data_IF_111962319413
#
_entry.id   IF_111962319413
#
_cell.length_a   1.000
_cell.length_b   1.000
_cell.length_c   1.000
_cell.angle_alpha   90.00
_cell.angle_beta   90.00
_cell.angle_gamma   90.00
#
_symmetry.space_group_name_H-M   'P 1'
#
loop_
_entity.id
_entity.type
_entity.pdbx_description
1 polymer ?
#
# COMPACT_ATOMS: atom_id res chain seq x y z
N UNK A 1 19.62 -10.76 0.37
CA UNK A 1 19.41 -9.31 -0.01
C UNK A 1 18.50 -8.98 0.15
N UNK A 2 18.14 -8.38 1.43
CA UNK A 2 16.82 -8.16 2.54
C UNK A 2 15.40 -7.33 1.51
N UNK A 3 14.49 -7.87 1.16
CA UNK A 3 13.54 -7.44 1.00
C UNK A 3 12.91 -7.03 1.87
N UNK A 4 12.14 -5.64 1.67
CA UNK A 4 11.03 -5.15 3.12
C UNK A 4 10.06 -5.21 2.42
N UNK A 5 9.33 -6.08 2.22
CA UNK A 5 7.88 -6.37 1.77
C UNK A 5 7.06 -4.93 1.65
N UNK A 6 7.03 -4.41 3.22
CA UNK A 6 6.29 -3.38 3.73
C UNK A 6 6.87 -2.16 2.86
N UNK A 7 7.85 -1.83 2.70
CA UNK A 7 8.25 -0.70 2.30
C UNK A 7 8.18 -0.92 0.83
N UNK A 8 8.39 -1.82 -0.24
CA UNK A 8 7.52 -1.58 -1.57
C UNK A 8 6.50 -1.79 -1.43
N UNK A 9 5.21 -1.95 -0.76
CA UNK A 9 4.17 -1.50 -0.63
C UNK A 9 3.83 -0.36 -0.69
N UNK A 10 4.61 0.03 0.68
CA UNK A 10 4.15 1.69 0.78
C UNK A 10 4.37 2.50 -0.28
N UNK A 11 5.85 2.30 -1.16
CA UNK A 11 6.07 2.67 -2.31
C UNK A 11 4.93 2.78 -3.20
N UNK A 12 4.39 1.44 -3.50
CA UNK A 12 3.90 1.36 -4.67
C UNK A 12 2.76 2.11 -4.70
N UNK A 13 1.70 2.28 -2.86
CA UNK A 13 1.15 2.96 -2.89
C UNK A 13 1.09 4.67 -3.02
N UNK A 14 2.10 5.34 -2.50
CA UNK A 14 3.01 6.27 -2.46
C UNK A 14 2.88 6.72 -4.43
N UNK A 15 3.56 5.88 -4.82
CA UNK A 15 3.23 6.49 -6.30
C UNK A 15 2.30 6.49 -7.00
N UNK A 16 1.02 5.49 -6.66
CA UNK A 16 -0.03 5.48 -7.09
C UNK A 16 -1.18 6.75 -6.37
N UNK A 17 -0.93 7.30 -5.43
CA UNK A 17 -1.78 8.51 -5.26
C UNK A 17 -1.03 9.30 -5.44
N UNK A 18 -0.02 9.85 -5.75
CA UNK A 18 1.15 10.72 -6.72
C UNK A 18 0.25 10.98 -8.07
N UNK A 19 -0.37 9.63 -8.75
CA UNK A 19 -0.87 9.95 -10.01
C UNK A 19 -2.39 9.23 -10.11
N UNK A 20 -2.79 9.57 -9.35
CA UNK A 20 -4.13 9.01 -8.92
C UNK A 20 -4.78 8.07 -9.22
N UNK A 21 -3.84 6.73 -9.19
CA UNK A 21 -4.35 5.50 -9.39
C UNK A 21 -4.46 4.70 -8.02
N UNK A 22 -6.32 4.21 -8.53
CA UNK A 22 -6.43 3.07 -7.39
C UNK A 22 -5.59 1.79 -7.37
N UNK A 23 -5.32 1.33 -6.15
CA UNK A 23 -4.72 -0.19 -6.37
C UNK A 23 -5.25 -0.70 -5.96
N UNK A 24 -5.67 -1.80 -6.53
CA UNK A 24 -6.36 -3.52 -5.52
C UNK A 24 -5.32 -3.96 -4.51
N UNK A 25 -6.41 -4.55 -3.30
CA UNK A 25 -5.20 -5.69 -2.86
C UNK A 25 -4.51 -6.54 -3.86
N UNK A 26 -5.31 -7.01 -4.65
CA UNK A 26 -4.36 -7.92 -5.55
C UNK A 26 -3.39 -7.46 -6.32
N UNK A 27 -3.58 -6.24 -6.86
CA UNK A 27 -2.63 -5.42 -7.31
C UNK A 27 -0.97 -5.10 -6.42
N UNK A 28 -1.66 -5.01 -5.24
CA UNK A 28 -0.49 -4.93 -4.16
C UNK A 28 -0.13 -6.03 -3.92
N UNK A 29 -0.36 -7.32 -3.74
CA UNK A 29 0.07 -8.72 -3.44
C UNK A 29 1.08 -9.12 -4.81
N UNK A 30 0.97 -8.15 -5.46
CA UNK A 30 2.27 -8.46 -7.01
C UNK A 30 3.12 -7.17 -6.61
N UNK A 31 3.10 -6.53 -6.77
CA UNK A 31 3.93 -5.38 -5.97
C UNK A 31 5.32 -5.63 -4.84
N UNK A 32 4.32 -6.33 -4.03
CA UNK A 32 4.87 -7.12 -2.93
C UNK A 32 6.58 -8.44 -2.99
N UNK A 33 6.13 -8.69 -3.94
CA UNK A 33 7.56 -10.13 -4.85
C UNK A 33 7.65 -10.96 -3.68
N UNK A 34 6.18 -11.15 -3.04
CA UNK A 34 6.46 -12.05 -2.26
C UNK A 34 5.20 -12.95 -2.35
N UNK A 35 4.97 -14.65 -1.61
CA UNK A 35 4.00 -15.03 -1.72
C UNK A 35 3.16 -14.57 -1.38
N UNK A 36 1.45 -14.45 -2.18
CA UNK A 36 0.29 -14.01 -1.70
C UNK A 36 -0.40 -13.50 -0.34
N UNK A 37 -0.47 -14.64 0.12
CA UNK A 37 -0.73 -15.41 1.57
C UNK A 37 0.08 -14.31 2.60
N UNK A 38 1.23 -14.22 2.46
CA UNK A 38 2.46 -13.40 3.35
C UNK A 38 1.80 -11.98 2.64
N UNK A 39 1.77 -11.41 1.78
CA UNK A 39 1.38 -10.22 1.55
C UNK A 39 0.42 -10.04 2.21
N UNK A 40 -1.06 -10.58 1.91
CA UNK A 40 -1.90 -10.58 2.47
C UNK A 40 -2.07 -10.18 4.32
N UNK A 41 -1.34 -10.64 4.77
CA UNK A 41 -0.64 -10.64 6.07
C UNK A 41 -0.04 -9.58 6.91
N UNK A 42 1.06 -9.13 5.61
CA UNK A 42 1.29 -7.62 5.84
C UNK A 42 0.60 -6.60 5.26
N UNK A 43 -0.43 -6.36 4.11
CA UNK A 43 -1.78 -5.71 4.19
C UNK A 43 -2.42 -5.33 5.25
N UNK A 44 -2.77 -6.77 6.09
CA UNK A 44 -3.28 -6.90 7.36
C UNK A 44 -2.78 -5.50 8.45
N UNK A 45 -1.84 -6.01 8.71
CA UNK A 45 -0.88 -5.82 9.66
C UNK A 45 -0.90 -4.24 9.52
N UNK A 46 -0.29 -3.42 7.99
CA UNK A 46 -0.76 -1.98 7.86
C UNK A 46 -1.61 -1.42 8.05
N UNK A 47 -2.42 -2.22 7.85
CA UNK A 47 -4.17 -1.36 8.18
C UNK A 47 -4.14 -1.58 9.40
N UNK A 48 -4.63 -2.09 10.34
CA UNK A 48 -4.19 -2.60 11.84
C UNK A 48 -3.52 -1.50 12.17
N UNK A 49 -1.85 -0.74 11.92
CA UNK A 49 -1.25 0.18 12.21
C UNK A 49 -2.15 1.45 12.03
N UNK A 50 -2.62 1.48 10.81
CA UNK A 50 -3.40 2.59 10.38
C UNK A 50 -2.28 3.52 9.49
N UNK A 51 -1.52 2.37 9.18
CA UNK A 51 -0.89 3.09 7.83
C UNK A 51 -1.12 3.00 6.79
N UNK A 52 -1.65 2.32 6.42
CA UNK A 52 -2.72 1.90 4.74
C UNK A 52 -4.31 2.15 5.32
N UNK A 53 -5.32 2.60 4.37
CA UNK A 53 -6.97 2.37 4.45
C UNK A 53 -7.42 1.31 3.34
N UNK A 54 -8.09 0.83 3.43
CA UNK A 54 -8.75 -0.17 3.01
C UNK A 54 -10.45 0.22 2.72
N UNK A 55 -10.65 0.14 1.47
CA UNK A 55 -12.06 0.56 0.62
C UNK A 55 -12.54 -0.24 0.17
N UNK A 56 -13.72 -0.52 0.37
CA UNK A 56 -14.68 -1.97 -0.62
C UNK A 56 -14.94 -1.13 -2.18
N UNK A 57 -14.81 -1.96 -2.62
CA UNK A 57 -15.24 -1.58 -4.34
C UNK A 57 -16.64 -1.19 -4.20
N UNK A 58 -17.00 -0.10 -4.75
CA UNK A 58 -19.26 -0.14 -4.80
C UNK A 58 -19.61 -0.82 -6.03
N UNK A 59 -18.63 -0.85 -7.07
CA UNK A 59 -19.08 -1.44 -7.99
C UNK A 59 -19.09 -3.22 -7.70
N UNK A 60 -17.93 -3.62 -6.92
CA UNK A 60 -17.71 -4.99 -6.74
C UNK A 60 -17.46 -5.33 -5.54
N UNK A 61 -18.35 -5.79 -4.89
CA UNK A 61 -18.05 -6.48 -3.45
C UNK A 61 -16.71 -7.74 -3.09
N UNK A 62 -16.11 -8.50 -4.41
CA UNK A 62 -15.17 -9.45 -4.45
C UNK A 62 -13.78 -8.33 -4.26
N UNK A 63 -13.68 -7.06 -4.81
CA UNK A 63 -12.89 -6.20 -4.60
C UNK A 63 -12.78 -5.15 -3.73
N UNK A 64 -11.43 -4.92 -3.19
CA UNK A 64 -11.19 -3.33 -2.13
C UNK A 64 -10.17 -2.97 -2.96
N UNK A 65 -9.99 -1.30 -2.76
CA UNK A 65 -8.95 -1.02 -3.29
C UNK A 65 -7.86 -0.51 -1.61
N UNK A 66 -6.70 -0.04 -2.05
CA UNK A 66 -5.82 0.18 -0.62
C UNK A 66 -5.23 1.58 -0.95
N UNK A 67 -5.21 2.59 -0.28
CA UNK A 67 -4.29 3.66 -0.16
C UNK A 67 -3.71 3.93 0.70
N UNK A 68 -2.81 4.72 0.69
CA UNK A 68 -2.17 5.27 2.37
C UNK A 68 -3.19 5.88 3.16
N UNK A 69 -2.71 6.10 4.52
CA UNK A 69 -3.39 6.76 5.07
C UNK A 69 -2.83 8.34 5.05
N UNK A 70 -3.36 9.46 5.41
CA UNK A 70 -2.78 10.54 5.03
C UNK A 70 -1.48 10.93 5.90
N UNK A 71 -1.88 10.92 7.07
CA UNK A 71 -0.42 10.65 7.95
C UNK A 71 0.54 9.84 7.27
N UNK A 72 0.61 8.89 6.95
CA UNK A 72 1.73 8.25 5.76
C UNK A 72 1.87 8.67 4.74
N UNK A 73 1.25 8.78 4.33
CA UNK A 73 1.05 10.09 3.12
C UNK A 73 2.35 11.25 3.51
N UNK A 74 1.85 12.14 3.91
CA UNK A 74 2.71 12.79 4.37
C UNK A 74 4.11 12.55 5.05
N UNK A 75 4.09 11.80 6.05
CA UNK A 75 5.14 11.64 6.26
C UNK A 75 6.31 10.94 5.54
N UNK A 76 5.99 9.60 4.32
CA UNK A 76 7.16 9.68 3.45
C UNK A 76 6.70 10.98 2.19
N UNK A 77 6.32 11.61 2.00
CA UNK A 77 6.33 12.69 0.91
C UNK A 77 7.49 13.77 2.24
N UNK A 78 7.57 13.88 2.85
CA UNK A 78 8.57 14.41 4.14
C UNK A 78 10.07 14.28 3.91
N UNK A 79 9.76 12.83 4.10
CA UNK A 79 11.05 11.09 3.95
C UNK A 79 12.03 11.94 2.61
N UNK A 80 11.09 11.52 1.32
CA UNK A 80 11.41 11.83 0.22
C UNK A 80 11.74 13.15 -0.12
N UNK A 81 10.70 14.44 0.01
CA UNK A 81 11.82 15.52 -0.10
C UNK A 81 12.95 16.10 0.56
N UNK A 82 13.08 15.25 1.49
CA UNK A 82 14.49 15.11 2.73
C UNK A 82 15.92 14.33 2.05
N UNK A 83 15.84 13.41 1.41
CA UNK A 83 16.37 12.14 1.58
C UNK A 83 16.48 11.53 -0.10
N UNK A 84 15.79 12.47 -1.23
CA UNK A 84 16.00 12.43 -2.35
C UNK A 84 17.30 13.48 -2.93
#
# INVERSE_FOLDING_TARGET
MFVEPRWDMLLDLYVARLKELKISVSSLCVAANIPTTTALRHIAELVQHGEIKRTPDPTDQRRAFLDLSDHTFARMNDWIDHCL
#
